data_IF_147118379035
#
_entry.id   IF_147118379035
#
_cell.length_a   1.000
_cell.length_b   1.000
_cell.length_c   1.000
_cell.angle_alpha   90.00
_cell.angle_beta   90.00
_cell.angle_gamma   90.00
#
_symmetry.space_group_name_H-M   'P 1'
#
loop_
_entity.id
_entity.type
_entity.pdbx_description
1 polymer ?
#
# COMPACT_ATOMS: atom_id res chain seq x y z
N UNK A 1 16.02 13.44 -13.72
CA UNK A 1 16.01 12.26 -13.44
C UNK A 1 15.29 11.53 -12.72
N UNK A 2 14.49 10.63 -12.56
CA UNK A 2 13.59 10.04 -12.12
C UNK A 2 14.64 8.91 -11.16
N UNK A 3 15.00 8.74 -9.87
CA UNK A 3 15.87 7.67 -9.03
C UNK A 3 15.32 6.63 -9.03
N UNK A 4 15.45 5.67 -9.94
CA UNK A 4 15.01 4.24 -9.85
C UNK A 4 15.04 4.14 -8.17
N UNK A 5 13.90 3.87 -7.07
CA UNK A 5 13.84 3.25 -6.08
C UNK A 5 13.69 2.42 -6.27
N UNK A 6 13.92 0.98 -5.76
CA UNK A 6 13.44 -0.64 -4.84
C UNK A 6 12.90 -0.46 -4.04
N UNK A 7 11.41 -1.25 -4.53
CA UNK A 7 10.53 -1.28 -3.43
C UNK A 7 10.23 -2.73 -2.68
N UNK A 8 9.98 -3.10 -2.06
CA UNK A 8 9.67 -4.52 -1.69
C UNK A 8 7.75 -4.56 -2.22
N UNK A 9 7.23 -3.72 -1.36
CA UNK A 9 6.02 -3.75 -1.82
C UNK A 9 5.40 -2.84 -2.44
N UNK A 10 4.55 -2.90 -3.33
CA UNK A 10 4.03 -2.16 -4.19
C UNK A 10 2.60 -2.95 -4.15
N UNK A 11 1.67 -1.80 -3.84
CA UNK A 11 -0.42 -2.26 -4.71
C UNK A 11 -0.10 -1.48 -5.07
N UNK A 12 -1.27 -1.39 -6.21
CA UNK A 12 -1.91 -1.24 -7.07
C UNK A 12 -3.21 -1.41 -7.45
N UNK A 13 -3.76 0.23 -6.77
CA UNK A 13 -5.59 0.09 -6.46
C UNK A 13 -5.95 0.16 -5.59
N UNK A 14 -6.66 0.92 -5.02
CA UNK A 14 -7.03 1.56 -4.00
C UNK A 14 -8.39 1.05 -3.46
N UNK A 15 -8.89 -0.03 -4.09
CA UNK A 15 -10.14 -0.55 -3.93
C UNK A 15 -9.90 -1.11 -2.25
N UNK A 16 -11.15 -1.55 -1.34
CA UNK A 16 -11.53 -2.11 -0.14
C UNK A 16 -9.81 -3.33 -0.25
N UNK A 17 -10.33 -4.47 -1.09
CA UNK A 17 -9.13 -5.24 -0.91
C UNK A 17 -7.90 -5.03 -1.19
N UNK A 18 -6.97 -3.80 -2.08
CA UNK A 18 -5.87 -3.50 -2.20
C UNK A 18 -5.30 -2.42 -0.98
N UNK A 19 -6.50 -2.14 -0.48
CA UNK A 19 -6.77 -0.88 0.74
C UNK A 19 -6.05 -2.10 2.35
N UNK A 20 -6.60 -2.79 2.52
CA UNK A 20 -6.66 -4.03 3.26
C UNK A 20 -5.41 -5.09 2.83
N UNK A 21 -5.09 -5.46 1.66
CA UNK A 21 -3.65 -5.88 1.38
C UNK A 21 -2.43 -5.04 1.97
N UNK A 22 -2.55 -3.59 2.04
CA UNK A 22 -1.68 -2.93 1.97
C UNK A 22 -1.34 -2.89 3.91
N UNK A 23 -2.39 -2.27 4.44
CA UNK A 23 -2.54 -2.53 5.74
C UNK A 23 -1.64 -3.81 6.79
N UNK A 24 -1.99 -5.15 6.14
CA UNK A 24 -1.52 -6.09 6.61
C UNK A 24 -0.07 -6.45 6.01
N UNK A 25 0.27 -5.95 5.03
CA UNK A 25 1.64 -5.92 4.74
C UNK A 25 2.76 -4.91 5.61
N UNK A 26 2.24 -4.49 5.81
CA UNK A 26 3.19 -3.09 6.54
C UNK A 26 2.49 -3.53 8.30
N UNK A 27 1.94 -4.36 8.81
CA UNK A 27 1.10 -4.92 10.04
C UNK A 27 2.63 -6.05 10.46
N UNK A 28 2.45 -6.87 9.05
CA UNK A 28 3.56 -7.93 9.30
C UNK A 28 4.89 -7.53 8.86
N UNK A 29 5.17 -6.50 8.11
CA UNK A 29 6.25 -6.22 8.10
C UNK A 29 6.78 -4.94 8.38
N UNK A 30 6.83 -4.40 9.63
CA UNK A 30 6.70 -3.39 10.11
C UNK A 30 8.35 -2.44 9.57
N UNK A 31 9.06 -2.80 9.25
CA UNK A 31 10.44 -2.18 8.86
C UNK A 31 10.75 -2.74 7.12
N UNK A 32 9.52 -2.53 6.41
CA UNK A 32 9.45 -2.62 4.96
C UNK A 32 8.72 -1.13 4.81
N UNK A 33 9.07 -0.59 3.78
CA UNK A 33 7.92 0.24 3.06
C UNK A 33 7.05 -0.08 2.15
N UNK A 34 5.63 0.52 2.59
CA UNK A 34 4.46 -0.42 1.74
C UNK A 34 4.19 1.22 0.65
N UNK A 35 4.30 0.81 -0.38
CA UNK A 35 3.77 1.73 -1.30
C UNK A 35 2.34 1.15 -1.74
N UNK A 36 1.51 2.22 -1.54
CA UNK A 36 -0.26 1.93 -2.65
C UNK A 36 -0.27 2.74 -3.73
N UNK A 37 -0.50 2.68 -4.84
CA UNK A 37 -0.62 3.27 -6.06
C UNK A 37 -2.05 3.45 -6.17
N UNK A 38 -2.55 4.47 -6.14
CA UNK A 38 -4.55 4.60 -6.32
C UNK A 38 -4.95 5.64 -7.90
N UNK A 39 -5.53 5.61 -8.17
CA UNK A 39 -5.96 6.28 -9.16
C UNK A 39 -7.12 7.09 -8.90
N UNK A 40 -7.56 7.08 -7.60
CA UNK A 40 -8.51 7.71 -6.87
C UNK A 40 -8.19 8.78 -5.79
N UNK A 41 -8.40 10.15 -5.87
CA UNK A 41 -7.35 11.32 -4.92
C UNK A 41 -7.43 10.35 -3.50
N UNK A 42 -9.03 9.72 -3.40
CA UNK A 42 -9.16 9.31 -2.01
C UNK A 42 -8.79 8.20 -1.55
N UNK A 43 -8.18 7.77 -0.09
CA UNK A 43 -7.37 6.84 0.20
C UNK A 43 -8.79 6.23 1.37
N UNK A 44 -9.44 4.89 0.63
CA UNK A 44 -10.40 4.54 1.83
C UNK A 44 -9.31 4.15 2.94
N UNK A 45 -9.88 4.11 4.47
CA UNK A 45 -10.05 3.33 5.24
C UNK A 45 -10.77 1.86 5.40
N UNK A 46 -9.78 1.33 5.81
CA UNK A 46 -10.58 0.10 6.38
C UNK A 46 -9.92 -0.09 7.81
N UNK A 47 -10.71 -1.16 8.78
CA UNK A 47 -10.29 -1.46 9.94
C UNK A 47 -10.24 -2.78 9.85
N UNK A 48 -9.59 -4.04 10.28
CA UNK A 48 -10.00 -5.59 10.13
C UNK A 48 -9.35 -5.55 11.71
N UNK A 49 -10.94 -6.24 12.35
CA UNK A 49 -10.67 -6.65 14.16
C UNK A 49 -9.64 -7.69 13.99
#
# INVERSE_FOLDING_TARGET
MASDKQVTFVIVGGGIAGVTCAVQIASQFASDEVYLLTASPLVKTVTNF
#
